data_IF_431564328714
#
_entry.id   IF_431564328714
#
_cell.length_a   1.000
_cell.length_b   1.000
_cell.length_c   1.000
_cell.angle_alpha   90.00
_cell.angle_beta   90.00
_cell.angle_gamma   90.00
#
_symmetry.space_group_name_H-M   'P 1'
#
loop_
_entity.id
_entity.type
_entity.pdbx_description
1 polymer ?
#
# COMPACT_ATOMS: atom_id res chain seq x y z
N UNK A 1 13.02 10.48 -39.85
CA UNK A 1 12.96 9.67 -38.41
C UNK A 1 12.27 8.60 -38.62
N UNK A 2 13.72 7.46 -38.06
CA UNK A 2 13.44 6.04 -38.14
C UNK A 2 12.82 5.58 -37.00
N UNK A 3 11.74 4.45 -36.89
CA UNK A 3 10.89 4.39 -35.93
C UNK A 3 11.68 2.63 -35.89
N UNK A 4 12.07 1.87 -34.46
CA UNK A 4 12.33 0.90 -34.72
C UNK A 4 11.60 0.33 -33.71
N UNK A 5 11.25 -0.91 -33.62
CA UNK A 5 10.48 -1.89 -32.78
C UNK A 5 11.85 -2.27 -31.87
N UNK A 6 11.24 -1.90 -30.29
CA UNK A 6 12.39 -2.41 -29.12
C UNK A 6 11.86 -3.70 -28.85
N UNK A 7 10.29 -4.28 -28.29
CA UNK A 7 10.18 -5.02 -27.83
C UNK A 7 9.09 -6.01 -28.58
N UNK A 8 8.57 -6.84 -28.54
CA UNK A 8 7.51 -7.99 -28.81
C UNK A 8 6.26 -7.73 -27.92
N UNK A 9 6.57 -7.32 -27.17
CA UNK A 9 5.77 -7.19 -25.36
C UNK A 9 4.76 -5.98 -25.83
N UNK A 10 3.28 -5.96 -25.91
CA UNK A 10 2.58 -4.74 -25.96
C UNK A 10 1.88 -4.51 -23.93
N UNK A 11 2.07 -3.50 -24.39
CA UNK A 11 1.34 -2.84 -22.76
C UNK A 11 -0.11 -2.57 -22.50
N UNK A 12 -0.06 -2.94 -21.19
CA UNK A 12 -1.99 -2.33 -20.94
C UNK A 12 -1.58 -0.87 -21.05
N UNK A 13 -3.27 -0.31 -20.83
CA UNK A 13 -3.12 0.90 -20.74
C UNK A 13 -3.75 1.11 -19.36
N UNK A 14 -2.10 1.61 -18.97
CA UNK A 14 -1.61 1.99 -17.31
C UNK A 14 -0.99 3.05 -18.10
N UNK A 15 -0.29 3.53 -16.75
CA UNK A 15 0.74 4.59 -17.22
C UNK A 15 2.09 3.20 -16.66
N UNK A 16 3.21 3.44 -17.31
CA UNK A 16 4.44 2.91 -17.34
C UNK A 16 5.15 3.71 -16.05
N UNK A 17 5.69 3.09 -15.01
CA UNK A 17 6.50 3.96 -13.95
C UNK A 17 7.93 3.59 -14.08
N UNK A 18 8.94 5.27 -14.04
CA UNK A 18 10.47 4.90 -14.31
C UNK A 18 10.80 4.51 -13.27
N UNK A 19 12.28 4.25 -12.61
CA UNK A 19 12.57 3.53 -11.54
C UNK A 19 13.85 3.46 -11.93
N UNK A 20 14.76 5.19 -11.94
CA UNK A 20 15.83 4.57 -12.38
C UNK A 20 16.36 4.46 -13.84
N UNK A 21 17.29 4.03 -14.32
CA UNK A 21 16.93 4.08 -15.41
C UNK A 21 16.15 3.04 -16.29
N UNK A 22 15.42 2.65 -15.81
CA UNK A 22 14.56 1.25 -16.03
C UNK A 22 12.97 1.71 -16.33
N UNK A 23 12.03 1.24 -17.15
CA UNK A 23 11.01 1.75 -17.05
C UNK A 23 9.95 0.31 -16.88
N UNK A 24 9.34 0.42 -16.03
CA UNK A 24 8.27 -0.76 -15.52
C UNK A 24 6.98 -0.49 -16.01
N UNK A 25 6.64 -1.43 -17.26
CA UNK A 25 4.91 -1.44 -17.74
C UNK A 25 4.66 -2.60 -17.35
N UNK A 26 3.07 -2.89 -17.04
CA UNK A 26 2.18 -3.89 -17.14
C UNK A 26 1.99 -4.56 -18.71
N UNK A 27 2.30 -5.61 -18.91
CA UNK A 27 2.10 -6.14 -20.02
C UNK A 27 1.05 -6.10 -20.67
N UNK A 28 -0.28 -6.57 -21.93
CA UNK A 28 -1.53 -6.10 -22.03
C UNK A 28 -2.06 -7.48 -21.44
N UNK A 29 -2.08 -8.43 -20.69
CA UNK A 29 -2.67 -9.68 -20.51
C UNK A 29 -3.18 -8.99 -18.69
N UNK A 30 -2.27 -7.70 -18.23
CA UNK A 30 -2.48 -7.22 -17.31
C UNK A 30 -1.91 -8.53 -15.86
N UNK A 31 -0.93 -9.24 -16.14
CA UNK A 31 -0.53 -9.99 -15.78
C UNK A 31 0.61 -10.03 -14.85
N UNK A 32 1.48 -9.84 -15.85
CA UNK A 32 3.04 -9.54 -16.31
C UNK A 32 3.48 -8.09 -16.12
N UNK A 33 4.68 -7.80 -15.16
CA UNK A 33 5.12 -6.39 -14.90
C UNK A 33 6.58 -6.84 -15.72
N UNK A 34 6.88 -6.23 -16.61
CA UNK A 34 7.49 -5.77 -17.36
C UNK A 34 8.97 -4.82 -17.31
N UNK A 35 10.36 -5.03 -16.79
CA UNK A 35 11.65 -3.76 -16.55
C UNK A 35 12.34 -3.67 -18.37
N UNK A 36 11.37 -2.88 -18.69
CA UNK A 36 12.38 -2.36 -19.91
C UNK A 36 13.61 -1.22 -19.78
N UNK A 37 14.61 -1.86 -20.04
CA UNK A 37 15.78 -1.28 -20.18
C UNK A 37 16.72 -1.58 -21.20
N UNK A 38 17.98 -0.74 -21.44
CA UNK A 38 18.91 -0.83 -22.40
C UNK A 38 19.81 -1.76 -21.87
N UNK A 39 20.54 -2.62 -22.60
CA UNK A 39 21.36 -3.58 -22.56
C UNK A 39 22.71 -3.57 -23.35
N UNK A 40 23.47 -3.32 -23.21
CA UNK A 40 24.80 -2.78 -23.76
C UNK A 40 25.29 -3.86 -24.14
N UNK A 41 25.16 -5.58 -23.95
CA UNK A 41 25.30 -6.73 -24.33
C UNK A 41 24.83 -7.06 -25.73
N UNK A 42 23.44 -6.42 -25.91
CA UNK A 42 22.82 -7.05 -27.46
C UNK A 42 22.46 -5.51 -27.83
N UNK A 43 22.90 -4.15 -27.62
CA UNK A 43 22.97 -3.30 -28.34
C UNK A 43 21.58 -3.09 -28.32
N UNK A 44 20.77 -3.10 -27.30
CA UNK A 44 19.22 -2.60 -27.40
C UNK A 44 18.42 -2.93 -25.97
N UNK A 45 17.07 -2.56 -26.22
CA UNK A 45 16.11 -2.91 -25.25
C UNK A 45 16.03 -3.93 -24.86
N UNK A 46 15.80 -4.76 -23.76
CA UNK A 46 15.47 -5.77 -22.98
C UNK A 46 14.36 -5.99 -22.14
N UNK A 47 13.25 -6.81 -22.16
CA UNK A 47 12.07 -6.16 -21.21
C UNK A 47 11.50 -7.78 -20.37
N UNK A 48 12.68 -8.03 -19.70
CA UNK A 48 12.65 -9.40 -18.47
C UNK A 48 11.09 -9.08 -17.58
N UNK A 49 10.73 -10.69 -16.83
CA UNK A 49 9.56 -10.88 -16.61
C UNK A 49 9.84 -10.53 -14.96
N UNK A 50 9.57 -9.38 -14.41
CA UNK A 50 9.43 -9.49 -13.06
C UNK A 50 8.30 -10.23 -12.23
N UNK A 51 7.55 -10.81 -12.66
CA UNK A 51 6.59 -11.64 -12.13
C UNK A 51 6.36 -13.52 -11.85
N UNK A 52 8.06 -13.74 -12.92
CA UNK A 52 7.68 -15.09 -13.30
C UNK A 52 7.96 -15.93 -12.19
N UNK A 53 8.25 -15.96 -10.74
CA UNK A 53 8.62 -16.09 -9.51
C UNK A 53 7.10 -16.20 -8.99
N UNK A 54 6.18 -14.99 -9.25
CA UNK A 54 4.95 -14.63 -8.41
C UNK A 54 4.01 -14.91 -9.31
N UNK A 55 3.77 -15.78 -10.35
CA UNK A 55 2.34 -15.57 -11.26
C UNK A 55 1.31 -15.84 -10.48
N UNK A 56 1.35 -16.68 -9.61
CA UNK A 56 0.13 -16.85 -8.47
C UNK A 56 -0.17 -15.28 -7.34
N UNK A 57 0.51 -14.93 -7.23
CA UNK A 57 0.18 -13.12 -7.03
C UNK A 57 -0.40 -12.20 -7.67
N UNK A 58 -0.19 -12.51 -8.83
CA UNK A 58 -0.51 -11.22 -10.12
C UNK A 58 -1.79 -11.86 -10.49
N UNK A 59 -2.02 -13.12 -10.45
CA UNK A 59 -3.28 -13.84 -11.53
C UNK A 59 -4.57 -13.35 -11.23
N UNK A 60 -4.54 -12.16 -10.49
CA UNK A 60 -6.40 -11.78 -10.58
C UNK A 60 -5.96 -10.39 -11.82
N UNK A 61 -5.54 -9.93 -12.00
CA UNK A 61 -5.38 -8.82 -12.92
C UNK A 61 -4.78 -7.65 -12.34
N UNK A 62 -3.80 -6.73 -12.90
CA UNK A 62 -3.56 -5.44 -11.87
C UNK A 62 -4.46 -4.71 -12.65
N UNK A 63 -5.10 -3.65 -11.89
CA UNK A 63 -5.98 -2.81 -12.69
C UNK A 63 -5.58 -1.04 -12.32
N UNK A 64 -4.38 -1.09 -11.69
CA UNK A 64 -3.52 0.28 -11.06
C UNK A 64 -2.47 0.22 -10.55
N UNK A 65 -1.40 0.49 -10.39
CA UNK A 65 -0.23 0.81 -10.04
C UNK A 65 -0.12 2.31 -9.62
N UNK A 66 1.21 2.50 -8.72
CA UNK A 66 1.72 3.12 -7.86
C UNK A 66 3.17 3.16 -7.38
N UNK A 67 3.95 4.06 -7.66
CA UNK A 67 5.40 3.91 -6.92
C UNK A 67 5.81 4.67 -5.87
N UNK A 68 6.26 3.92 -5.06
CA UNK A 68 6.92 4.53 -3.79
C UNK A 68 8.48 4.79 -3.67
N UNK A 69 8.85 5.79 -4.10
CA UNK A 69 10.10 5.72 -3.64
C UNK A 69 10.70 5.87 -2.84
N UNK A 70 10.40 6.54 -1.73
CA UNK A 70 11.06 6.18 -0.65
C UNK A 70 9.81 6.14 1.10
N UNK A 71 10.20 5.33 2.11
CA UNK A 71 11.72 4.94 2.24
C UNK A 71 12.34 3.57 1.45
N UNK A 72 11.37 2.83 1.30
CA UNK A 72 11.47 1.67 0.14
C UNK A 72 10.74 1.78 -1.33
N UNK A 73 11.54 1.25 -2.48
CA UNK A 73 11.54 1.20 -3.58
C UNK A 73 10.31 0.49 -3.80
N UNK A 74 8.96 0.57 -3.85
CA UNK A 74 7.56 0.05 -3.59
C UNK A 74 6.68 0.40 -5.32
N UNK A 75 6.29 -0.63 -5.67
CA UNK A 75 5.72 -0.71 -7.07
C UNK A 75 3.80 -1.30 -6.00
N UNK A 76 3.22 -0.77 -5.65
CA UNK A 76 1.88 -0.75 -5.19
C UNK A 76 1.35 -1.30 -6.56
N UNK A 77 -0.02 -2.39 -6.52
CA UNK A 77 -0.38 -2.97 -7.08
C UNK A 77 -2.34 -3.11 -6.61
N UNK A 78 -2.67 -2.40 -7.54
CA UNK A 78 -4.40 -3.20 -7.05
C UNK A 78 -5.16 -3.96 -8.17
N UNK A 79 -4.96 -5.27 -7.75
CA UNK A 79 -5.89 -6.23 -8.42
C UNK A 79 -7.25 -6.31 -8.68
N UNK A 80 -7.45 -6.68 -9.77
CA UNK A 80 -9.04 -6.73 -10.39
C UNK A 80 -10.42 -7.21 -9.51
N UNK A 81 -9.46 -8.43 -8.48
CA UNK A 81 -10.14 -8.87 -7.41
C UNK A 81 -10.62 -8.26 -6.16
N UNK A 82 -9.95 -6.76 -6.28
CA UNK A 82 -9.58 -5.80 -5.08
C UNK A 82 -8.74 -6.47 -3.60
N UNK A 83 -7.94 -7.24 -4.06
CA UNK A 83 -6.57 -6.99 -3.41
C UNK A 83 -5.43 -6.53 -3.92
N UNK A 84 -4.61 -5.41 -2.59
CA UNK A 84 -3.76 -5.17 -2.83
C UNK A 84 -2.39 -6.08 -2.62
N UNK A 85 -1.90 -5.76 -4.02
CA UNK A 85 -0.05 -6.64 -3.84
C UNK A 85 0.64 -5.74 -4.45
N UNK A 86 2.03 -5.82 -3.57
CA UNK A 86 3.03 -4.72 -3.80
C UNK A 86 4.38 -5.69 -4.32
N UNK A 87 5.39 -5.22 -5.19
CA UNK A 87 6.99 -5.28 -5.74
C UNK A 87 7.46 -4.30 -5.16
N UNK A 88 8.25 -4.73 -4.10
CA UNK A 88 9.73 -4.38 -3.87
C UNK A 88 10.61 -4.21 -4.90
N UNK A 89 11.15 -3.44 -5.55
CA UNK A 89 11.72 -3.47 -6.56
C UNK A 89 13.73 -2.49 -6.17
N UNK A 90 14.42 -3.32 -5.87
CA UNK A 90 15.76 -2.25 -5.84
C UNK A 90 16.68 -3.06 -6.80
N UNK A 91 16.77 -2.57 -7.98
CA UNK A 91 17.57 -3.29 -9.03
C UNK A 91 19.15 -3.09 -9.08
N UNK A 92 19.77 -2.37 -8.18
CA UNK A 92 20.95 -2.48 -7.80
C UNK A 92 21.64 -3.53 -7.30
N UNK A 93 20.56 -3.86 -6.11
CA UNK A 93 20.52 -5.29 -5.35
C UNK A 93 20.00 -6.38 -5.57
N UNK A 94 19.65 -6.04 -7.08
CA UNK A 94 18.83 -7.44 -7.78
C UNK A 94 17.51 -7.71 -7.28
N UNK A 95 16.92 -7.04 -6.25
CA UNK A 95 15.75 -7.26 -5.25
C UNK A 95 14.73 -7.46 -6.14
N UNK A 96 13.78 -8.34 -6.28
CA UNK A 96 12.46 -8.17 -7.00
C UNK A 96 11.53 -9.11 -5.88
N UNK A 97 10.76 -8.82 -5.04
CA UNK A 97 10.49 -8.89 -4.28
C UNK A 97 8.66 -8.82 -3.86
N UNK A 98 7.94 -9.97 -4.35
CA UNK A 98 6.69 -10.27 -4.42
C UNK A 98 5.75 -10.06 -3.15
N UNK A 99 4.60 -9.30 -2.99
CA UNK A 99 3.96 -9.34 -1.58
C UNK A 99 2.54 -8.86 -1.54
N UNK A 100 1.90 -9.65 -0.57
CA UNK A 100 0.34 -9.07 -0.44
C UNK A 100 0.20 -8.92 0.62
N UNK A 101 -1.26 -7.72 0.48
CA UNK A 101 -1.68 -6.72 1.53
C UNK A 101 -3.38 -7.76 1.94
N UNK A 102 -3.40 -7.84 2.92
CA UNK A 102 -4.67 -8.14 3.27
C UNK A 102 -5.55 -7.14 4.57
N UNK A 103 -6.58 -6.43 3.51
CA UNK A 103 -7.43 -5.51 4.75
C UNK A 103 -7.93 -6.20 6.20
N UNK A 104 -7.82 -5.27 7.03
CA UNK A 104 -9.27 -5.74 7.91
C UNK A 104 -10.19 -5.58 7.66
N UNK A 105 -11.64 -6.74 8.24
CA UNK A 105 -13.18 -6.45 8.03
C UNK A 105 -13.27 -7.19 6.25
N UNK A 106 -14.38 -7.42 6.29
CA UNK A 106 -15.22 -7.54 4.93
C UNK A 106 -15.77 -6.73 3.95
N UNK A 107 -16.28 -7.46 2.81
CA UNK A 107 -17.43 -7.03 1.39
C UNK A 107 -17.96 -8.00 1.09
N UNK A 108 -19.29 -7.95 1.29
CA UNK A 108 -19.92 -9.26 1.50
C UNK A 108 -19.53 -9.98 2.57
N UNK A 109 -19.03 -11.30 1.58
CA UNK A 109 -19.00 -12.78 2.05
C UNK A 109 -17.33 -12.65 2.04
N UNK A 110 -16.73 -12.02 1.52
CA UNK A 110 -15.20 -12.14 0.90
C UNK A 110 -14.69 -10.86 2.14
N UNK A 111 -13.12 -10.68 1.30
CA UNK A 111 -12.40 -9.50 2.09
C UNK A 111 -12.66 -8.22 1.60
N UNK A 112 -12.26 -7.09 2.42
CA UNK A 112 -12.58 -6.27 2.17
C UNK A 112 -11.82 -5.84 0.63
N UNK A 113 -11.77 -4.75 0.04
CA UNK A 113 -11.73 -4.65 -0.74
C UNK A 113 -10.92 -3.21 -1.38
N UNK A 114 -9.58 -3.00 -1.99
CA UNK A 114 -9.23 -2.19 -2.36
C UNK A 114 -9.60 -1.83 -3.76
N UNK A 115 -10.03 -0.56 -3.82
CA UNK A 115 -10.48 0.07 -5.12
C UNK A 115 -9.55 0.94 -5.93
N UNK A 116 -8.54 1.74 -5.31
CA UNK A 116 -7.38 2.74 -5.92
C UNK A 116 -6.55 2.71 -4.79
N UNK A 117 -5.16 3.42 -5.60
CA UNK A 117 -4.20 3.33 -4.92
C UNK A 117 -3.38 4.60 -5.16
N UNK A 118 -3.15 6.04 -4.26
CA UNK A 118 -2.20 6.99 -4.69
C UNK A 118 -1.03 6.77 -3.24
N UNK A 119 -0.05 7.45 -4.27
CA UNK A 119 1.00 7.40 -3.62
C UNK A 119 1.53 8.97 -3.27
N UNK A 120 1.48 10.04 -1.94
CA UNK A 120 1.66 10.66 -2.14
C UNK A 120 2.62 11.64 -1.04
N UNK A 121 3.91 12.31 -1.43
CA UNK A 121 4.59 12.84 -0.33
C UNK A 121 4.13 13.64 0.72
N UNK A 122 5.21 12.78 1.68
CA UNK A 122 5.26 13.90 2.74
C UNK A 122 5.69 15.04 3.33
N UNK A 123 6.20 15.95 4.14
CA UNK A 123 6.76 16.79 4.91
C UNK A 123 8.39 16.62 5.27
N UNK A 124 8.21 15.18 5.48
CA UNK A 124 9.23 14.68 6.12
C UNK A 124 10.28 14.12 4.93
N UNK A 125 9.54 14.62 3.65
CA UNK A 125 10.75 13.71 2.07
C UNK A 125 9.91 11.68 2.49
N UNK A 126 9.57 12.04 2.86
CA UNK A 126 8.90 10.10 2.36
C UNK A 126 7.38 10.36 1.63
N UNK A 127 6.97 9.18 1.58
CA UNK A 127 5.88 8.72 0.52
C UNK A 127 5.00 7.91 1.64
N UNK A 128 4.10 8.02 1.63
CA UNK A 128 2.87 7.56 1.96
C UNK A 128 1.41 6.58 0.67
N UNK A 129 1.37 5.66 1.35
CA UNK A 129 -0.04 4.99 0.36
C UNK A 129 -1.11 5.32 1.24
N UNK A 130 -1.97 6.25 0.13
CA UNK A 130 -3.16 6.26 0.23
C UNK A 130 -4.13 5.05 -0.65
N UNK A 131 -5.24 4.68 -0.01
CA UNK A 131 -6.46 3.82 -0.61
C UNK A 131 -7.26 3.86 -0.34
N UNK A 132 -8.04 3.59 -0.99
CA UNK A 132 -9.68 3.37 -0.88
C UNK A 132 -9.96 2.44 -1.08
N UNK A 133 -10.55 1.57 0.33
CA UNK A 133 -11.15 0.54 1.41
C UNK A 133 -12.49 0.41 0.96
N UNK A 134 -13.07 -0.43 0.41
CA UNK A 134 -14.46 -0.66 0.13
C UNK A 134 -14.72 -2.17 1.29
N UNK A 135 -15.88 -1.70 2.18
CA UNK A 135 -16.43 -2.96 3.15
C UNK A 135 -17.69 -3.08 3.24
N UNK A 136 -18.43 -3.88 3.76
CA UNK A 136 -19.87 -3.87 4.41
C UNK A 136 -19.84 -3.50 5.71
N UNK A 137 -20.61 -2.68 6.04
CA UNK A 137 -20.64 -2.10 7.49
C UNK A 137 -22.24 -1.99 7.86
N UNK A 138 -22.66 -2.35 8.87
CA UNK A 138 -23.96 -2.26 9.05
C UNK A 138 -25.09 -2.51 8.28
N UNK A 139 -24.57 -4.04 7.51
CA UNK A 139 -25.50 -4.10 6.35
C UNK A 139 -24.88 -3.47 5.07
N UNK A 140 -24.49 -2.15 4.73
CA UNK A 140 -23.98 -0.98 3.85
C UNK A 140 -22.87 -1.00 3.75
N UNK A 141 -22.90 -1.07 2.26
CA UNK A 141 -21.34 -0.38 1.80
C UNK A 141 -21.04 0.88 2.13
N UNK A 142 -20.25 0.57 2.54
CA UNK A 142 -19.07 2.00 2.96
C UNK A 142 -17.02 1.35 2.10
N UNK A 143 -17.22 3.06 2.12
CA UNK A 143 -15.51 3.60 1.57
C UNK A 143 -14.82 4.01 2.22
N UNK A 144 -13.59 3.90 2.78
CA UNK A 144 -12.52 4.53 3.51
C UNK A 144 -11.46 5.30 2.55
N UNK A 145 -11.14 6.10 2.84
CA UNK A 145 -9.46 6.66 2.63
C UNK A 145 -8.30 6.14 3.64
N UNK A 146 -8.10 5.45 3.80
CA UNK A 146 -6.74 4.57 4.47
C UNK A 146 -5.33 5.15 3.89
N UNK A 147 -4.81 5.21 4.90
CA UNK A 147 -2.92 5.04 4.54
C UNK A 147 -2.34 4.03 5.09
N UNK A 148 -1.10 3.93 4.61
CA UNK A 148 -0.59 2.25 5.11
C UNK A 148 0.28 3.31 5.86
N UNK A 149 0.57 3.20 7.39
CA UNK A 149 1.20 3.84 8.37
C UNK A 149 2.70 3.02 8.36
N UNK A 150 3.59 4.40 8.28
CA UNK A 150 4.90 3.61 8.59
C UNK A 150 5.66 2.61 9.55
N UNK A 151 6.51 1.71 9.17
CA UNK A 151 7.05 0.61 10.02
C UNK A 151 8.22 0.51 11.05
N UNK A 152 8.63 2.19 10.17
CA UNK A 152 9.96 2.54 11.06
C UNK A 152 9.24 3.16 12.29
N UNK A 153 9.11 2.95 13.23
CA UNK A 153 8.56 3.63 13.99
C UNK A 153 10.08 4.30 15.06
N UNK A 154 9.91 5.45 15.66
CA UNK A 154 10.90 6.01 16.61
C UNK A 154 10.97 5.12 17.74
N UNK A 155 12.17 4.67 17.86
CA UNK A 155 12.29 3.64 19.24
C UNK A 155 12.05 4.57 20.81
N UNK A 156 11.82 5.98 20.42
CA UNK A 156 11.88 6.11 21.56
C UNK A 156 9.92 6.63 22.33
N UNK A 157 9.41 6.25 20.97
CA UNK A 157 7.89 6.40 21.83
C UNK A 157 7.27 5.21 21.07
N UNK A 158 7.26 4.54 22.03
CA UNK A 158 6.06 3.02 22.13
C UNK A 158 4.63 3.46 21.98
N UNK A 159 4.20 4.67 21.92
CA UNK A 159 2.59 4.86 22.29
C UNK A 159 2.04 5.07 20.71
N UNK A 160 3.23 5.87 20.09
CA UNK A 160 2.96 5.58 18.83
C UNK A 160 2.63 4.36 17.90
N UNK A 161 3.13 2.91 18.08
CA UNK A 161 2.58 2.28 17.62
C UNK A 161 1.35 1.47 17.53
N UNK A 162 0.87 1.24 16.50
CA UNK A 162 -0.05 0.88 16.18
C UNK A 162 0.22 -0.71 15.49
N UNK A 163 -0.55 -1.83 15.86
CA UNK A 163 -0.37 -3.32 15.07
C UNK A 163 -1.88 -3.34 14.76
N UNK A 164 -2.94 -2.77 14.92
CA UNK A 164 -4.00 -3.16 13.95
C UNK A 164 -4.28 -2.28 12.77
N UNK A 165 -5.11 -4.12 12.11
CA UNK A 165 -5.61 -3.19 10.87
C UNK A 165 -7.22 -1.85 10.85
N UNK A 166 -6.87 -1.53 9.90
CA UNK A 166 -8.20 -0.67 9.83
C UNK A 166 -8.11 0.51 10.86
N UNK A 167 -7.25 1.06 11.76
CA UNK A 167 -7.86 2.07 12.65
C UNK A 167 -8.32 3.21 12.56
N UNK A 168 -9.06 3.76 13.31
CA UNK A 168 -8.92 5.37 13.43
C UNK A 168 -8.42 5.22 14.85
N UNK A 169 -7.22 6.13 15.25
CA UNK A 169 -6.75 6.96 16.52
C UNK A 169 -7.74 8.11 17.04
N UNK A 170 -7.88 8.97 17.70
CA UNK A 170 -8.57 10.11 18.13
C UNK A 170 -7.65 10.63 19.39
N UNK A 171 -7.25 11.53 19.54
CA UNK A 171 -6.57 12.16 20.37
C UNK A 171 -7.27 13.28 20.94
N UNK A 172 -8.16 13.01 21.97
CA UNK A 172 -9.16 14.30 22.20
C UNK A 172 -8.15 14.97 23.57
N UNK A 173 -9.11 16.12 24.47
CA UNK A 173 -8.51 16.30 25.31
C UNK A 173 -8.64 15.23 26.50
N UNK A 174 -7.76 15.69 27.52
CA UNK A 174 -7.44 14.66 28.59
C UNK A 174 -7.92 15.18 29.61
N UNK A 175 -8.67 14.53 30.76
CA UNK A 175 -9.48 14.31 31.37
C UNK A 175 -8.50 13.89 33.00
N UNK A 176 -8.79 14.51 34.00
CA UNK A 176 -8.12 14.42 35.27
C UNK A 176 -9.09 13.60 36.21
N UNK A 177 -8.37 12.30 36.92
CA UNK A 177 -8.93 11.79 37.56
C UNK A 177 -9.46 12.42 39.01
N UNK A 178 -10.67 12.29 39.62
CA UNK A 178 -10.62 12.54 40.70
C UNK A 178 -10.36 11.94 41.97
N UNK A 179 -8.81 12.16 42.53
CA UNK A 179 -8.32 11.37 43.01
C UNK A 179 -7.90 10.13 42.72
N UNK A 180 -6.63 9.13 43.79
CA UNK A 180 -6.50 7.78 43.38
C UNK A 180 -7.35 6.78 43.31
N UNK A 181 -6.72 6.14 42.22
CA UNK A 181 -7.71 4.98 42.15
C UNK A 181 -6.90 3.68 42.44
N UNK A 182 -8.22 3.04 43.60
CA UNK A 182 -7.17 1.96 44.44
C UNK A 182 -7.27 0.37 43.75
N UNK A 183 -6.82 -0.79 44.01
CA UNK A 183 -6.88 -1.72 43.22
C UNK A 183 -8.13 -2.73 43.34
N UNK A 184 -9.04 -1.96 43.97
CA UNK A 184 -10.38 -2.34 44.02
C UNK A 184 -11.48 -1.60 43.57
N UNK A 185 -11.32 -0.27 43.48
CA UNK A 185 -12.63 0.22 42.45
C UNK A 185 -13.20 -0.21 41.26
N UNK A 186 -14.18 0.00 41.70
CA UNK A 186 -15.40 -0.22 40.58
C UNK A 186 -15.76 1.17 39.66
N UNK A 187 -15.65 2.07 40.41
CA UNK A 187 -16.11 3.58 39.92
C UNK A 187 -14.58 4.23 39.59
N UNK A 188 -14.59 4.92 38.80
CA UNK A 188 -13.58 6.24 38.28
C UNK A 188 -14.19 7.19 38.19
N UNK A 189 -14.32 8.45 38.82
CA UNK A 189 -14.76 9.60 38.83
C UNK A 189 -13.76 10.74 38.03
N UNK A 190 -14.35 11.47 36.92
CA UNK A 190 -13.82 12.17 35.95
C UNK A 190 -13.78 13.60 37.27
N UNK A 191 -13.04 14.09 37.75
CA UNK A 191 -12.68 15.33 38.41
C UNK A 191 -13.64 16.66 37.53
N UNK A 192 -13.13 16.87 35.79
CA UNK A 192 -13.99 17.86 35.02
C UNK A 192 -13.37 16.99 33.47
N UNK A 193 -14.60 17.28 32.85
CA UNK A 193 -14.34 17.07 31.27
C UNK A 193 -15.70 16.13 31.11
N UNK A 194 -16.13 16.56 29.95
CA UNK A 194 -17.21 16.18 28.87
C UNK A 194 -16.65 15.32 28.21
N UNK A 195 -15.77 14.69 28.08
CA UNK A 195 -15.16 13.91 26.70
C UNK A 195 -15.33 12.40 27.13
N UNK A 196 -16.31 12.13 27.67
CA UNK A 196 -16.60 10.64 27.74
C UNK A 196 -18.46 10.57 27.88
N UNK A 197 -18.82 11.08 26.49
CA UNK A 197 -20.10 10.56 26.47
C UNK A 197 -20.48 9.52 26.13
N UNK A 198 -21.33 8.91 26.21
CA UNK A 198 -21.98 7.30 25.94
C UNK A 198 -22.54 7.49 24.72
#
# INVERSE_FOLDING_TARGET
>A
IMIKKQSNHGAANLDAISVGNATLFLQRARRKIRELAYNFDVDGYTAPDLTILAEHITEGNISEMAYQEEPLAIIWCVRGDGELVALTYQREQEVVAWHRHVFGGAFGTGKAVCESVAVIPTEDSEYELYMIIKRTINGATKRYVEFLNTFDFDETDNTSFNFLDSQLSYSGATSTLNGNISNSATTVTVASGTDFTS
#
